data_IF_707727404103
#
_entry.id   IF_707727404103
#
_cell.length_a   1.000
_cell.length_b   1.000
_cell.length_c   1.000
_cell.angle_alpha   90.00
_cell.angle_beta   90.00
_cell.angle_gamma   90.00
#
_symmetry.space_group_name_H-M   'P 1'
#
loop_
_entity.id
_entity.type
_entity.pdbx_description
1 polymer ?
#
# COMPACT_ATOMS: atom_id res chain seq x y z
N UNK A 1 4.46 5.24 -9.90
CA UNK A 1 3.94 4.18 -9.60
C UNK A 1 4.99 3.99 -8.33
N UNK A 2 4.21 4.20 -7.21
CA UNK A 2 4.82 3.41 -6.11
C UNK A 2 6.00 2.22 -5.63
N UNK A 3 6.57 2.21 -4.94
CA UNK A 3 7.95 1.05 -5.10
C UNK A 3 6.95 -0.01 -4.83
N UNK A 4 5.85 0.14 -3.68
CA UNK A 4 4.99 -0.96 -2.87
C UNK A 4 4.18 -1.24 -4.26
N UNK A 5 3.34 -0.57 -4.49
CA UNK A 5 2.62 -1.54 -6.01
C UNK A 5 3.61 -1.93 -6.87
N UNK A 6 4.48 -1.64 -7.21
CA UNK A 6 5.71 -2.25 -8.05
C UNK A 6 6.03 -3.34 -7.78
N UNK A 7 6.41 -3.65 -5.87
CA UNK A 7 6.79 -5.34 -5.40
C UNK A 7 5.62 -5.83 -5.66
N UNK A 8 4.16 -5.53 -5.43
CA UNK A 8 2.77 -6.22 -5.44
C UNK A 8 2.57 -6.78 -6.74
N UNK A 9 3.03 -5.92 -7.82
CA UNK A 9 2.89 -6.64 -9.14
C UNK A 9 3.89 -7.53 -9.55
N UNK A 10 5.15 -7.14 -9.40
CA UNK A 10 6.67 -7.93 -9.87
C UNK A 10 6.39 -9.42 -9.08
N UNK A 11 6.05 -9.48 -8.23
CA UNK A 11 5.71 -10.52 -7.38
C UNK A 11 4.67 -11.57 -7.30
N UNK A 12 3.45 -11.00 -7.83
CA UNK A 12 1.83 -11.50 -7.81
C UNK A 12 1.39 -11.81 -6.63
N UNK A 13 1.90 -11.26 -5.42
CA UNK A 13 1.88 -11.27 -4.31
C UNK A 13 -0.15 -11.73 -3.79
N UNK A 14 -0.52 -10.80 -4.23
CA UNK A 14 -2.56 -10.91 -3.93
C UNK A 14 -2.89 -10.84 -5.22
N UNK A 15 -2.99 -11.31 -6.16
CA UNK A 15 -3.93 -11.61 -7.66
C UNK A 15 -4.92 -10.60 -7.31
N UNK A 16 -5.65 -11.18 -6.38
CA UNK A 16 -6.90 -10.24 -6.27
C UNK A 16 -6.61 -8.46 -5.74
N UNK A 17 -5.88 -8.33 -5.22
CA UNK A 17 -5.54 -6.91 -4.80
C UNK A 17 -4.72 -6.17 -6.32
N UNK A 18 -3.99 -6.89 -7.09
CA UNK A 18 -3.86 -6.38 -8.31
C UNK A 18 -4.77 -5.74 -9.34
N UNK A 19 -5.76 -6.76 -9.25
CA UNK A 19 -7.21 -6.04 -9.60
C UNK A 19 -7.63 -4.84 -9.23
N UNK A 20 -8.00 -4.62 -7.60
CA UNK A 20 -8.22 -3.86 -7.17
C UNK A 20 -7.09 -2.40 -7.57
N UNK A 21 -5.95 -2.70 -7.68
CA UNK A 21 -5.16 -1.41 -7.79
C UNK A 21 -5.40 -1.01 -9.58
N UNK A 22 -5.78 -1.57 -10.64
CA UNK A 22 -5.96 -1.21 -11.77
C UNK A 22 -7.61 -0.55 -11.57
N UNK A 23 -8.35 -0.84 -10.55
CA UNK A 23 -9.02 -0.31 -10.65
C UNK A 23 -9.10 0.52 -10.20
N UNK A 24 -7.91 1.40 -9.25
CA UNK A 24 -7.77 2.71 -9.37
C UNK A 24 -7.95 2.90 -7.57
N UNK A 25 -8.98 1.77 -6.95
CA UNK A 25 -8.62 1.62 -5.08
C UNK A 25 -7.54 2.15 -4.33
N UNK A 26 -7.84 2.56 -3.26
CA UNK A 26 -6.75 2.57 -2.28
C UNK A 26 -6.54 1.14 -1.56
N UNK A 27 -4.99 1.04 -1.88
CA UNK A 27 -4.68 0.13 -1.37
C UNK A 27 -3.94 0.34 0.07
N UNK A 28 -4.17 -0.14 1.13
CA UNK A 28 -2.95 -0.19 2.38
C UNK A 28 -2.35 -1.20 2.89
N UNK A 29 -0.98 -1.08 2.87
CA UNK A 29 -0.20 -2.21 3.20
C UNK A 29 -0.23 -1.74 4.75
N UNK A 30 -0.11 -3.17 5.29
CA UNK A 30 0.62 -2.90 7.27
C UNK A 30 1.14 -4.25 7.75
N UNK A 31 1.58 -4.04 9.05
CA UNK A 31 2.63 -4.68 9.45
C UNK A 31 2.49 -4.53 11.25
N UNK A 32 3.25 -5.13 11.55
CA UNK A 32 3.94 -5.03 13.39
C UNK A 32 3.05 -6.31 13.67
N UNK A 33 3.56 -6.38 15.15
CA UNK A 33 3.67 -7.17 16.24
C UNK A 33 2.77 -7.34 16.86
N UNK A 34 1.91 -6.26 17.29
CA UNK A 34 0.76 -6.31 18.31
C UNK A 34 -0.72 -6.49 17.85
N UNK A 35 -0.77 -7.53 18.13
CA UNK A 35 -2.50 -7.76 17.53
C UNK A 35 -3.64 -6.65 18.37
N UNK A 36 -3.49 -6.39 19.11
CA UNK A 36 -4.28 -5.17 19.54
C UNK A 36 -3.80 -3.79 18.94
N UNK A 37 -2.46 -3.61 18.25
CA UNK A 37 -2.80 -2.75 17.53
C UNK A 37 -3.25 -2.55 15.90
N UNK A 38 -3.15 -4.30 15.55
CA UNK A 38 -3.91 -4.71 14.39
C UNK A 38 -5.20 -4.65 14.42
N UNK A 39 -5.70 -4.90 15.50
CA UNK A 39 -7.70 -4.65 15.81
C UNK A 39 -7.62 -3.44 15.36
N UNK A 40 -7.12 -2.66 16.78
CA UNK A 40 -7.30 -0.80 16.29
C UNK A 40 -7.04 -0.09 15.19
N UNK A 41 -6.08 -0.46 14.50
CA UNK A 41 -5.56 -0.17 13.66
C UNK A 41 -6.79 0.15 11.94
N UNK A 42 -7.14 -1.67 11.62
CA UNK A 42 -7.71 -2.13 10.66
C UNK A 42 -9.35 -1.97 11.16
N UNK A 43 -9.71 -1.61 12.18
CA UNK A 43 -11.13 -1.15 12.49
C UNK A 43 -11.14 0.55 11.94
N UNK A 44 -10.01 0.79 12.38
CA UNK A 44 -10.33 2.78 12.31
C UNK A 44 -10.25 3.19 10.96
N UNK A 45 -9.17 2.10 10.19
CA UNK A 45 -8.97 2.54 8.48
C UNK A 45 -10.55 2.14 7.88
N UNK A 46 -10.77 0.78 8.47
CA UNK A 46 -12.13 1.00 7.54
C UNK A 46 -13.61 1.82 7.90
N UNK A 47 -13.59 2.21 9.45
CA UNK A 47 -14.31 3.35 9.50
C UNK A 47 -13.85 5.01 9.02
N UNK A 48 -13.31 5.15 9.05
CA UNK A 48 -12.39 5.99 8.10
C UNK A 48 -12.76 6.26 6.36
N UNK A 49 -12.45 5.10 5.92
CA UNK A 49 -12.93 4.89 4.70
C UNK A 49 -14.72 5.04 4.79
N UNK A 50 -15.37 4.31 5.38
CA UNK A 50 -16.54 4.32 5.14
C UNK A 50 -17.37 5.59 5.16
N UNK A 51 -16.47 6.94 6.08
CA UNK A 51 -16.98 7.82 6.85
C UNK A 51 -16.88 8.84 5.40
N UNK A 52 -15.54 8.68 4.84
CA UNK A 52 -15.29 8.95 3.22
C UNK A 52 -16.43 8.84 2.29
N UNK A 53 -16.82 7.18 2.47
CA UNK A 53 -17.43 6.77 1.01
C UNK A 53 -16.32 6.52 0.03
N UNK A 54 -15.16 6.04 0.64
CA UNK A 54 -14.01 5.15 -0.13
C UNK A 54 -14.16 3.50 0.66
N UNK A 55 -13.77 3.25 -0.71
CA UNK A 55 -13.30 1.64 -0.71
C UNK A 55 -11.78 1.44 -0.11
N UNK A 56 -11.78 1.04 0.65
CA UNK A 56 -9.91 0.75 1.23
C UNK A 56 -9.49 -0.98 1.47
N UNK A 57 -8.59 -1.49 0.29
CA UNK A 57 -8.01 -2.90 0.52
C UNK A 57 -6.58 -3.22 0.99
N UNK A 58 -7.23 -3.53 2.60
CA UNK A 58 -6.04 -3.95 3.30
C UNK A 58 -5.64 -5.27 2.99
N UNK A 59 -3.90 -4.93 3.39
CA UNK A 59 -3.19 -6.32 3.19
C UNK A 59 -2.08 -6.08 4.07
N UNK A 60 -2.63 -7.29 4.99
CA UNK A 60 -1.46 -7.18 6.06
C UNK A 60 0.18 -7.99 5.55
N UNK A 61 1.17 -7.35 5.53
CA UNK A 61 2.41 -7.69 5.26
C UNK A 61 3.43 -8.60 6.16
N UNK A 62 2.94 -7.93 7.90
CA UNK A 62 3.90 -8.74 8.09
C UNK A 62 5.61 -8.48 8.76
N UNK A 63 6.04 -9.21 9.40
CA UNK A 63 7.86 -8.25 9.21
C UNK A 63 8.49 -9.82 9.21
N UNK A 64 9.75 -9.44 8.93
CA UNK A 64 10.52 -10.25 7.61
C UNK A 64 11.08 -11.48 8.92
N UNK A 65 11.29 -11.38 9.97
CA UNK A 65 12.13 -12.42 11.02
C UNK A 65 11.06 -12.48 11.89
N UNK A 66 10.02 -12.85 11.75
CA UNK A 66 8.97 -13.15 12.77
C UNK A 66 7.78 -14.09 12.72
N UNK A 67 8.56 -15.04 11.74
CA UNK A 67 7.61 -16.50 11.22
C UNK A 67 6.33 -16.48 12.39
N UNK A 68 6.13 -16.78 12.87
CA UNK A 68 5.53 -17.67 14.51
C UNK A 68 4.54 -16.46 14.61
N UNK A 69 5.24 -15.25 15.18
CA UNK A 69 4.23 -14.36 14.74
C UNK A 69 2.92 -14.22 13.65
N UNK A 70 3.92 -13.86 12.58
CA UNK A 70 2.76 -13.74 11.22
C UNK A 70 2.07 -14.67 10.93
N UNK A 71 2.34 -15.69 11.52
CA UNK A 71 1.36 -17.32 10.88
C UNK A 71 0.36 -17.04 12.41
N UNK A 72 0.55 -16.45 13.17
CA UNK A 72 -0.30 -16.19 14.28
C UNK A 72 -1.45 -15.12 14.02
N UNK A 73 -0.75 -14.13 13.59
CA UNK A 73 -1.23 -13.02 12.82
C UNK A 73 -1.94 -13.22 12.07
N UNK A 74 -1.74 -13.37 10.87
CA UNK A 74 -2.43 -13.98 9.86
C UNK A 74 -3.92 -14.86 10.23
N UNK A 75 -3.48 -16.17 10.93
CA UNK A 75 -4.44 -16.74 11.68
C UNK A 75 -5.85 -16.00 12.03
N UNK A 76 -5.40 -15.00 13.02
CA UNK A 76 -6.23 -14.06 13.74
C UNK A 76 -7.01 -13.05 12.84
N UNK A 77 -5.98 -12.69 12.33
CA UNK A 77 -6.74 -11.28 11.04
C UNK A 77 -8.10 -11.87 9.96
N UNK A 78 -7.62 -13.43 9.77
CA UNK A 78 -8.72 -13.92 8.53
C UNK A 78 -9.81 -14.53 9.88
N UNK A 79 -9.37 -14.72 10.29
CA UNK A 79 -10.86 -15.37 11.66
C UNK A 79 -11.68 -14.06 12.03
N UNK A 80 -11.34 -12.78 12.09
CA UNK A 80 -11.85 -11.57 12.40
C UNK A 80 -12.32 -11.07 11.02
N UNK A 81 -12.14 -11.61 9.71
CA UNK A 81 -12.10 -10.92 8.62
C UNK A 81 -11.66 -9.68 8.65
N UNK A 82 -10.40 -9.58 9.26
CA UNK A 82 -9.80 -7.83 9.54
C UNK A 82 -8.75 -7.00 7.86
N UNK A 83 -8.94 -8.26 7.41
CA UNK A 83 -8.21 -7.74 5.80
C UNK A 83 -7.69 -8.86 5.09
N UNK A 84 -7.04 -8.60 4.16
CA UNK A 84 -6.43 -9.72 3.30
C UNK A 84 -4.98 -9.59 4.14
N UNK A 85 -4.41 -10.89 3.74
CA UNK A 85 -3.18 -11.62 4.13
C UNK A 85 -2.54 -12.33 3.27
N UNK A 86 -0.77 -11.95 3.17
CA UNK A 86 -0.50 -12.78 2.27
C UNK A 86 -0.31 -14.85 2.47
N UNK A 87 -0.82 -15.54 1.67
CA UNK A 87 -1.12 -16.85 2.48
C UNK A 87 0.23 -17.40 2.79
N UNK A 88 1.05 -17.74 1.84
CA UNK A 88 2.33 -17.86 2.26
C UNK A 88 2.97 -16.93 3.22
N UNK A 89 3.86 -17.54 4.40
CA UNK A 89 4.80 -17.10 5.06
C UNK A 89 6.00 -16.64 4.21
N UNK A 90 6.46 -17.47 3.28
CA UNK A 90 7.74 -17.08 2.44
C UNK A 90 7.76 -15.98 1.77
N UNK A 91 5.85 -15.71 0.91
CA UNK A 91 5.97 -14.39 0.37
C UNK A 91 6.21 -13.35 1.21
N UNK A 92 6.07 -13.54 2.24
CA UNK A 92 6.05 -12.22 3.95
C UNK A 92 8.03 -11.69 3.28
N UNK A 93 8.63 -13.25 3.52
CA UNK A 93 10.22 -13.25 3.32
C UNK A 93 10.36 -12.45 2.30
N UNK A 94 10.01 -13.03 0.76
CA UNK A 94 10.13 -12.56 -0.75
C UNK A 94 9.89 -10.86 -0.59
N UNK A 95 9.13 -10.82 0.09
CA UNK A 95 8.63 -9.13 0.21
C UNK A 95 9.57 -8.10 0.15
N UNK A 96 9.99 -8.48 1.46
CA UNK A 96 11.32 -7.66 2.48
C UNK A 96 12.53 -7.93 1.96
N UNK A 97 13.03 -9.20 1.15
CA UNK A 97 13.97 -9.40 0.61
C UNK A 97 14.51 -8.86 -1.32
N UNK A 98 13.19 -8.27 -1.71
CA UNK A 98 13.13 -7.50 -2.84
C UNK A 98 13.08 -5.99 -2.28
N UNK A 99 12.41 -5.94 -1.34
CA UNK A 99 12.79 -4.40 -0.83
C UNK A 99 14.29 -4.08 -0.97
N UNK A 100 15.14 -5.21 -0.36
CA UNK A 100 16.64 -5.05 -0.28
C UNK A 100 17.41 -5.27 -1.61
N UNK A 101 16.87 -5.65 -2.52
CA UNK A 101 17.50 -6.71 -3.34
C UNK A 101 17.78 -4.75 -4.32
N UNK A 102 16.31 -4.18 -4.31
CA UNK A 102 16.19 -3.15 -4.85
C UNK A 102 16.80 -1.82 -4.06
N UNK A 103 16.96 -1.71 -3.09
CA UNK A 103 18.17 -0.98 -2.27
C UNK A 103 19.14 -0.66 -2.61
N UNK A 104 19.81 -1.88 -2.91
CA UNK A 104 21.53 -2.45 -3.72
C UNK A 104 21.56 -2.05 -4.87
N UNK A 105 20.54 -2.71 -5.77
CA UNK A 105 20.41 -2.00 -7.13
C UNK A 105 20.54 -0.55 -7.07
N UNK A 106 19.69 0.19 -6.20
CA UNK A 106 19.75 1.85 -6.66
C UNK A 106 20.84 2.51 -5.30
N UNK A 107 21.95 1.70 -4.63
CA UNK A 107 23.12 2.30 -4.35
C UNK A 107 23.92 1.90 -5.48
N UNK A 108 23.82 0.81 -6.14
CA UNK A 108 25.22 0.93 -7.73
C UNK A 108 24.74 1.80 -7.97
N UNK A 109 23.74 2.34 -8.53
CA UNK A 109 23.35 3.63 -9.37
C UNK A 109 23.59 4.65 -8.80
N UNK A 110 24.23 4.50 -7.65
CA UNK A 110 24.37 6.11 -7.12
C UNK A 110 23.30 7.47 -6.49
N UNK A 111 22.17 6.13 -6.41
CA UNK A 111 21.12 6.83 -6.00
C UNK A 111 20.82 7.23 -4.33
N UNK A 112 20.88 8.29 -4.09
CA UNK A 112 20.54 8.31 -2.55
C UNK A 112 19.12 8.63 -2.09
N UNK A 113 18.91 8.73 -0.69
CA UNK A 113 17.43 9.56 -0.60
C UNK A 113 17.23 10.72 -0.57
N UNK A 114 18.60 11.45 -1.19
CA UNK A 114 18.04 13.37 -1.34
C UNK A 114 17.57 13.15 -2.63
N UNK A 115 18.17 12.12 -3.83
CA UNK A 115 18.31 12.65 -5.18
C UNK A 115 17.49 11.36 -6.12
N UNK A 116 16.79 10.44 -5.16
CA UNK A 116 15.88 9.79 -6.00
C UNK A 116 14.91 9.23 -5.44
N UNK A 117 13.70 9.73 -5.02
CA UNK A 117 11.96 9.37 -4.89
C UNK A 117 12.27 7.48 -4.47
N UNK A 118 12.52 7.20 -5.47
CA UNK A 118 12.08 5.67 -5.23
C UNK A 118 12.90 4.82 -4.21
N UNK A 119 14.19 5.51 -4.15
CA UNK A 119 15.24 5.59 -3.22
C UNK A 119 14.60 5.59 -1.39
N UNK A 120 14.00 6.52 -1.20
CA UNK A 120 13.61 7.27 -0.51
C UNK A 120 12.42 6.51 0.26
N UNK A 121 11.39 5.88 -0.51
CA UNK A 121 10.20 4.97 -0.71
C UNK A 121 11.04 3.43 0.08
N UNK A 122 11.76 3.26 -0.38
CA UNK A 122 12.78 1.67 -0.47
C UNK A 122 13.16 1.86 1.10
N UNK A 123 13.59 3.10 1.28
CA UNK A 123 14.78 3.02 2.80
C UNK A 123 13.62 3.30 3.72
N UNK A 124 12.14 3.64 3.61
CA UNK A 124 11.31 4.42 4.83
C UNK A 124 10.67 2.75 4.80
N UNK A 125 10.36 1.94 3.86
CA UNK A 125 9.74 0.67 3.77
C UNK A 125 10.88 -0.08 4.90
N UNK A 126 12.33 -0.30 4.33
CA UNK A 126 12.96 -1.18 5.25
C UNK A 126 12.71 -0.83 6.65
N UNK A 127 12.95 0.49 7.20
CA UNK A 127 13.33 1.02 8.53
C UNK A 127 11.76 0.15 9.45
N UNK A 128 10.57 0.26 8.86
CA UNK A 128 9.85 -0.86 9.13
C UNK A 128 9.66 -2.05 10.11
N UNK A 129 10.57 -2.73 9.28
CA UNK A 129 10.90 -4.33 9.70
C UNK A 129 11.82 -4.29 10.60
N UNK A 130 12.70 -3.28 10.99
CA UNK A 130 13.44 -2.91 12.40
C UNK A 130 12.64 -2.60 13.60
N UNK A 131 12.01 -1.90 13.28
CA UNK A 131 11.25 -1.31 14.19
C UNK A 131 9.96 -1.83 15.17
N UNK A 132 9.69 -2.11 16.53
CA UNK A 132 8.97 -3.14 16.99
C UNK A 132 7.52 -2.63 16.76
N UNK A 133 7.28 -1.23 16.59
CA UNK A 133 5.75 -0.43 15.99
C UNK A 133 5.06 -0.76 15.01
N UNK A 134 4.26 -0.63 14.98
CA UNK A 134 2.99 -1.35 14.13
C UNK A 134 3.18 0.04 12.38
N UNK A 135 3.02 -0.46 11.68
CA UNK A 135 3.26 0.57 10.31
C UNK A 135 2.14 0.33 9.19
N UNK A 136 1.86 1.39 8.55
CA UNK A 136 1.25 1.51 7.84
C UNK A 136 1.57 2.13 6.26
N UNK A 137 1.11 1.85 4.99
CA UNK A 137 1.12 2.43 3.57
C UNK A 137 0.21 2.60 3.15
N UNK A 138 -0.62 3.81 2.78
CA UNK A 138 -1.71 3.73 2.20
C UNK A 138 -0.75 4.48 0.85
N UNK A 139 -1.59 3.61 -0.28
CA UNK A 139 -1.42 4.21 -1.51
C UNK A 139 -2.72 4.09 -2.49
N UNK A 140 -2.45 5.21 -3.29
CA UNK A 140 -4.03 4.90 -4.06
C UNK A 140 -3.50 4.00 -5.20
N UNK A 141 -3.98 2.88 -5.99
CA UNK A 141 -4.18 2.39 -7.40
C UNK A 141 -3.55 3.27 -8.40
N UNK A 142 -3.51 2.99 -9.17
CA UNK A 142 -3.20 3.90 -10.52
C UNK A 142 -5.00 3.88 -11.21
N UNK A 143 -5.54 5.39 -11.00
CA UNK A 143 -6.77 5.19 -11.77
C UNK A 143 -6.56 6.27 -13.20
N UNK A 144 -7.10 5.30 -14.04
CA UNK A 144 -7.02 6.05 -15.20
C UNK A 144 -7.34 7.91 -14.86
N UNK A 145 -6.32 8.75 -15.36
CA UNK A 145 -6.38 10.12 -14.97
C UNK A 145 -8.16 10.51 -15.53
N UNK A 146 -8.83 10.41 -15.18
CA UNK A 146 -10.23 10.78 -15.73
C UNK A 146 -9.94 12.61 -15.15
N UNK A 147 -9.17 13.44 -16.23
CA UNK A 147 -9.61 15.38 -15.91
C UNK A 147 -10.94 15.20 -15.70
N UNK A 148 -11.79 15.85 -14.82
CA UNK A 148 -12.95 16.36 -14.55
C UNK A 148 -12.84 17.73 -15.70
N UNK A 149 -13.74 17.41 -16.61
CA UNK A 149 -13.48 18.56 -17.86
C UNK A 149 -14.20 19.52 -17.05
N UNK A 150 -13.76 20.91 -17.28
CA UNK A 150 -13.95 22.29 -16.25
C UNK A 150 -15.87 22.88 -16.79
N UNK A 151 -16.14 22.97 -15.86
CA UNK A 151 -17.33 23.34 -15.57
C UNK A 151 -17.86 23.83 -17.02
N UNK A 152 -19.08 23.45 -18.28
CA UNK A 152 -19.35 24.00 -19.16
C UNK A 152 -19.82 25.38 -18.86
N UNK A 153 -19.08 26.70 -19.11
CA UNK A 153 -19.75 27.36 -19.04
C UNK A 153 -20.81 27.50 -19.65
N UNK A 154 -22.06 28.51 -19.47
CA UNK A 154 -23.25 28.30 -20.22
C UNK A 154 -22.72 29.19 -21.81
N UNK A 155 -23.10 28.85 -22.43
CA UNK A 155 -23.17 29.52 -23.57
C UNK A 155 -23.52 30.80 -24.13
N UNK A 156 -23.58 31.83 -23.58
CA UNK A 156 -24.53 32.88 -23.32
C UNK A 156 -24.20 34.22 -22.89
N UNK A 157 -22.65 34.35 -23.72
CA UNK A 157 -22.44 35.85 -23.36
C UNK A 157 -21.35 36.10 -24.27
N UNK A 158 -21.05 35.28 -25.49
CA UNK A 158 -20.64 36.04 -27.10
C UNK A 158 -21.10 36.57 -27.70
N UNK A 159 -22.68 36.72 -28.16
CA UNK A 159 -23.35 37.03 -29.10
C UNK A 159 -24.10 38.55 -28.78
N UNK A 160 -23.68 39.17 -27.56
CA UNK A 160 -24.31 40.42 -27.42
C UNK A 160 -23.13 41.55 -27.48
N UNK A 161 -22.15 41.50 -28.29
CA UNK A 161 -22.05 42.99 -28.18
C UNK A 161 -22.09 43.10 -30.51
N UNK A 162 -22.65 43.86 -30.88
CA UNK A 162 -22.89 44.63 -31.60
C UNK A 162 -21.62 45.80 -31.87
#
# INVERSE_FOLDING_TARGET
MCVILYTILLLNLAPSLLLQIREGKLVCLYGGEDLEWIRRFTKAAQAAATAAGIQIEMLYVGKSKLKDKNRRNNAIIQEENLSHVLPELTLIWYFWVRLESMWHSKVQQNKTVENDQIMREIVTMLSFDGSDDGWAVISAGAAPWHPQPPPLQPLDSAWNHR
#
